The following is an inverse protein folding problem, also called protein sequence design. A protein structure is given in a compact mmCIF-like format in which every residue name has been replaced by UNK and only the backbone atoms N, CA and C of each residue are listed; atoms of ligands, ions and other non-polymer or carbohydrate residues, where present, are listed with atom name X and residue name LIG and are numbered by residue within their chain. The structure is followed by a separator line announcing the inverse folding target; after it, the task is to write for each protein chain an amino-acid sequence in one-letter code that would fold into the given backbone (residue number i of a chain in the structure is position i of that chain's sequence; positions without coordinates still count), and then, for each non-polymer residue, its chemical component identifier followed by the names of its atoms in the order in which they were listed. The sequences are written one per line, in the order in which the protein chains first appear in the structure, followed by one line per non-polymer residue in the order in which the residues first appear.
data_IF_849287598279
#
_entry.id   IF_849287598279
#
_cell.length_a   1.000
_cell.length_b   1.000
_cell.length_c   1.000
_cell.angle_alpha   90.00
_cell.angle_beta   90.00
_cell.angle_gamma   90.00
#
_symmetry.space_group_name_H-M   'P 1'
#
loop_
_entity.id
_entity.type
_entity.pdbx_description
1 polymer ?
#
# COMPACT_ATOMS: atom_id res chain seq x y z
N UNK A 1 22.15 -9.79 0.52
CA UNK A 1 21.90 -8.29 1.04
C UNK A 1 20.58 -7.74 1.90
N UNK A 2 21.03 -6.57 2.38
CA UNK A 2 19.55 -5.86 3.43
C UNK A 2 19.06 -4.95 2.33
N UNK A 3 17.34 -4.56 2.32
CA UNK A 3 16.89 -4.00 1.90
C UNK A 3 16.03 -3.27 2.29
N UNK A 4 16.21 -1.68 2.56
CA UNK A 4 15.74 -0.70 3.36
C UNK A 4 14.99 0.19 2.36
N UNK A 5 13.60 0.12 3.19
CA UNK A 5 12.21 1.17 2.41
C UNK A 5 11.29 1.68 2.98
N UNK A 6 11.31 2.97 2.25
CA UNK A 6 10.39 3.78 3.14
C UNK A 6 8.52 3.13 2.23
N UNK A 7 7.99 3.19 2.96
CA UNK A 7 6.67 2.95 2.68
C UNK A 7 5.72 4.45 3.42
N UNK A 8 5.05 4.66 2.32
CA UNK A 8 4.19 6.16 2.39
C UNK A 8 2.59 6.01 2.34
N UNK A 9 2.32 6.44 3.03
CA UNK A 9 0.96 6.34 2.33
C UNK A 9 0.96 7.47 1.61
N UNK A 10 -0.49 7.34 0.74
CA UNK A 10 -0.38 8.04 -0.67
C UNK A 10 -1.38 8.97 -0.20
N UNK A 11 -1.09 9.82 0.35
CA UNK A 11 -2.30 10.64 1.37
C UNK A 11 -1.12 12.04 1.50
N UNK A 12 -1.92 12.97 2.06
CA UNK A 12 -1.55 14.58 2.07
C UNK A 12 -0.68 14.90 2.92
N UNK A 13 -1.47 13.95 4.40
CA UNK A 13 -0.17 13.90 5.59
C UNK A 13 1.00 12.93 5.45
N UNK A 14 1.93 13.42 6.19
CA UNK A 14 3.28 12.72 5.82
C UNK A 14 2.78 11.66 6.76
N UNK A 15 2.50 10.19 6.56
CA UNK A 15 2.36 9.25 7.39
C UNK A 15 3.57 7.81 6.88
N UNK A 16 4.60 7.27 7.09
CA UNK A 16 4.56 6.48 6.72
C UNK A 16 5.60 5.27 7.65
N UNK A 17 6.51 4.51 7.76
CA UNK A 17 7.47 3.57 8.11
C UNK A 17 8.64 3.29 7.46
N UNK A 18 9.41 2.88 7.68
CA UNK A 18 10.98 2.30 7.34
C UNK A 18 11.15 1.00 8.18
N UNK A 19 11.31 0.33 6.83
CA UNK A 19 11.34 -1.42 7.10
C UNK A 19 12.31 -1.53 6.33
N UNK A 20 13.25 -2.57 7.16
CA UNK A 20 14.51 -3.21 6.10
C UNK A 20 14.24 -4.36 6.66
N UNK A 21 14.47 -5.27 5.22
CA UNK A 21 14.77 -7.19 5.06
C UNK A 21 15.72 -7.54 4.21
N UNK A 22 15.56 -8.85 4.24
CA UNK A 22 16.56 -9.42 3.21
C UNK A 22 15.99 -9.60 1.90
N UNK A 23 16.74 -9.21 1.37
CA UNK A 23 16.77 -9.65 -0.16
C UNK A 23 15.99 -10.40 -1.09
N UNK A 24 16.49 -11.64 0.11
CA UNK A 24 16.02 -12.98 -1.01
C UNK A 24 14.54 -12.68 0.34
N UNK A 25 14.31 -11.99 0.82
CA UNK A 25 12.72 -12.20 1.85
C UNK A 25 11.25 -12.46 0.68
N UNK A 26 10.37 -12.91 0.49
CA UNK A 26 9.52 -12.74 0.03
C UNK A 26 9.02 -11.60 -0.37
N UNK A 27 7.72 -11.67 -0.89
CA UNK A 27 7.16 -10.07 -0.91
C UNK A 27 6.04 -10.89 -0.34
N UNK A 28 5.52 -11.88 0.41
CA UNK A 28 4.87 -12.16 1.46
C UNK A 28 5.28 -12.05 3.04
N UNK A 29 6.61 -12.22 2.96
CA UNK A 29 7.38 -11.48 4.15
C UNK A 29 6.96 -10.08 3.65
N UNK A 30 7.01 -9.07 3.31
CA UNK A 30 7.06 -7.87 3.58
C UNK A 30 5.60 -7.27 3.36
N UNK A 31 4.37 -8.25 2.86
CA UNK A 31 3.39 -7.34 3.35
C UNK A 31 2.79 -7.54 4.54
N UNK A 32 3.58 -9.14 4.98
CA UNK A 32 3.15 -8.96 6.51
C UNK A 32 3.85 -7.98 7.53
N UNK A 33 5.02 -7.39 6.98
CA UNK A 33 5.54 -6.35 7.91
C UNK A 33 4.94 -5.12 7.59
N UNK A 34 4.48 -4.81 6.50
CA UNK A 34 3.73 -3.61 6.38
C UNK A 34 2.33 -3.28 7.32
N UNK A 35 1.48 -4.30 6.68
CA UNK A 35 0.27 -4.37 7.45
C UNK A 35 0.35 -4.08 9.18
N UNK A 36 1.07 -4.84 9.33
CA UNK A 36 1.43 -4.99 11.10
C UNK A 36 2.04 -3.64 11.57
N UNK A 37 3.12 -2.64 10.89
CA UNK A 37 3.90 -1.72 10.84
C UNK A 37 2.65 -0.62 11.13
N UNK A 38 1.28 -1.08 10.17
CA UNK A 38 0.37 0.30 10.31
C UNK A 38 -0.35 -0.21 11.04
N UNK A 39 -0.74 -0.99 11.38
CA UNK A 39 -1.50 -1.59 12.90
C UNK A 39 -2.85 -2.08 12.07
N UNK A 40 -2.59 -2.42 10.62
CA UNK A 40 -3.70 -3.10 10.44
C UNK A 40 -3.93 -4.92 10.57
N UNK A 41 -4.99 -5.52 10.91
CA UNK A 41 -5.49 -7.05 11.31
C UNK A 41 -4.41 -7.90 10.19
N UNK A 42 -4.19 -7.60 9.39
CA UNK A 42 -3.72 -8.79 7.93
C UNK A 42 -5.30 -9.27 7.73
N UNK A 43 -6.70 -9.38 7.76
CA UNK A 43 -7.36 -9.89 7.40
C UNK A 43 -8.26 -9.74 5.51
N UNK A 44 -7.55 -8.61 5.16
CA UNK A 44 -8.18 -8.27 3.84
C UNK A 44 -6.60 -9.02 3.06
N UNK A 45 -7.52 -8.57 1.64
CA UNK A 45 -6.59 -8.63 0.40
C UNK A 45 -5.59 -7.51 0.28
N UNK A 46 -4.46 -8.32 -0.68
CA UNK A 46 -3.49 -6.83 -0.34
C UNK A 46 -2.78 -7.01 -2.25
N UNK A 47 -2.17 -6.81 -2.79
CA UNK A 47 -1.31 -6.89 -3.62
C UNK A 47 -0.15 -5.48 -3.89
N UNK A 48 0.68 -6.00 -4.40
CA UNK A 48 1.55 -5.25 -4.76
C UNK A 48 1.95 -5.02 -6.04
N UNK A 49 2.42 -3.74 -6.67
CA UNK A 49 2.25 -3.10 -8.05
C UNK A 49 3.70 -3.16 -8.26
N UNK A 50 4.33 -3.69 -9.47
CA UNK A 50 5.77 -2.88 -9.77
C UNK A 50 5.58 -1.33 -10.48
N UNK A 51 6.08 -0.81 -10.58
CA UNK A 51 6.02 0.90 -10.66
C UNK A 51 7.24 1.78 -11.47
N UNK A 52 7.03 2.40 -12.13
CA UNK A 52 8.34 3.19 -12.67
C UNK A 52 8.59 4.13 -12.00
N UNK A 53 9.52 5.24 -12.57
CA UNK A 53 10.18 6.70 -11.57
C UNK A 53 8.77 7.31 -11.36
N UNK A 54 7.47 7.92 -12.44
CA UNK A 54 6.89 8.52 -12.28
C UNK A 54 5.39 7.76 -11.44
N UNK A 55 5.50 6.56 -10.81
CA UNK A 55 4.62 5.91 -10.33
C UNK A 55 3.31 5.13 -10.82
N UNK A 56 3.73 4.65 -12.12
CA UNK A 56 2.90 4.38 -12.70
C UNK A 56 2.80 3.10 -12.66
N UNK A 57 1.10 2.69 -12.36
CA UNK A 57 0.89 1.18 -12.10
C UNK A 57 1.50 -0.21 -13.26
N UNK A 58 2.59 -0.96 -12.48
CA UNK A 58 2.35 -1.64 -13.68
C UNK A 58 1.88 -3.11 -13.30
N UNK A 59 2.97 -4.16 -13.62
CA UNK A 59 1.97 -5.57 -12.99
C UNK A 59 2.01 -6.14 -11.41
N UNK A 60 1.22 -6.88 -11.81
CA UNK A 60 0.59 -7.33 -10.24
C UNK A 60 1.13 -8.23 -9.32
N UNK A 61 1.22 -8.40 -8.46
CA UNK A 61 1.76 -9.28 -7.37
C UNK A 61 1.27 -9.37 -6.31
N UNK A 62 0.08 -10.75 -6.76
CA UNK A 62 -1.70 -10.48 -6.00
C UNK A 62 -0.90 -11.53 -4.63
N UNK A 63 -1.50 -11.59 -3.35
CA UNK A 63 -1.60 -11.92 -2.21
C UNK A 63 -1.85 -13.79 -2.73
N UNK A 64 -3.28 -13.70 -3.43
CA UNK A 64 -3.60 -15.02 -3.84
C UNK A 64 -3.86 -15.15 -5.32
N UNK A 65 -4.23 -16.17 -5.64
CA UNK A 65 -4.64 -16.56 -6.98
C UNK A 65 -6.12 -16.73 -6.97
N UNK A 66 -6.91 -15.95 -7.43
CA UNK A 66 -7.93 -16.30 -7.77
C UNK A 66 -8.97 -16.68 -8.38
N UNK A 67 -8.28 -17.25 -9.63
CA UNK A 67 -8.30 -17.95 -10.72
C UNK A 67 -7.85 -19.33 -10.43
N UNK A 68 -7.55 -19.94 -9.97
CA UNK A 68 -7.63 -21.03 -9.28
C UNK A 68 -6.61 -21.62 -10.57
N UNK A 69 -5.49 -21.33 -10.67
CA UNK A 69 -4.31 -21.13 -11.68
C UNK A 69 -4.54 -21.11 -13.12
N UNK A 70 -6.08 -20.26 -13.39
CA UNK A 70 -6.22 -20.26 -14.89
C UNK A 70 -5.54 -19.06 -15.28
N UNK A 71 -5.15 -18.85 -14.42
CA UNK A 71 -4.07 -16.64 -15.00
C UNK A 71 -2.65 -17.08 -14.53
N UNK A 72 -1.68 -16.28 -15.17
CA UNK A 72 -0.39 -16.81 -14.79
C UNK A 72 -0.01 -15.33 -13.69
N UNK A 73 -0.97 -15.10 -12.76
CA UNK A 73 -0.53 -14.19 -11.96
C UNK A 73 0.31 -14.39 -10.98
N UNK A 74 1.24 -12.91 -10.57
CA UNK A 74 2.29 -13.19 -10.13
C UNK A 74 1.99 -13.33 -8.52
N UNK A 75 2.18 -14.27 -7.61
CA UNK A 75 2.07 -14.54 -6.26
C UNK A 75 2.85 -13.84 -5.41
N UNK A 76 2.98 -13.30 -3.90
CA UNK A 76 3.78 -12.79 -3.02
C UNK A 76 4.68 -13.65 -2.55
N UNK A 77 4.34 -15.12 -2.78
CA UNK A 77 4.49 -16.29 -1.93
C UNK A 77 5.77 -16.27 -2.13
N UNK A 78 5.90 -16.57 -3.93
CA UNK A 78 6.58 -16.83 -4.58
C UNK A 78 7.44 -16.19 -5.62
N UNK A 79 7.64 -15.21 -4.99
CA UNK A 79 8.29 -13.95 -5.72
C UNK A 79 8.83 -13.35 -4.60
N UNK A 80 10.34 -13.38 -4.75
CA UNK A 80 11.31 -12.63 -4.02
C UNK A 80 11.38 -10.92 -4.25
N UNK A 81 12.28 -10.58 -2.93
CA UNK A 81 12.37 -8.80 -3.49
C UNK A 81 12.57 -8.66 -4.41
N UNK A 82 14.45 -8.89 -4.21
CA UNK A 82 15.16 -8.63 -5.20
C UNK A 82 14.57 -9.19 -6.82
N UNK A 83 13.81 -9.99 -6.62
CA UNK A 83 13.41 -10.39 -8.12
C UNK A 83 12.64 -8.98 -9.19
N UNK A 84 11.87 -7.99 -8.45
CA UNK A 84 11.21 -6.75 -8.58
C UNK A 84 11.79 -5.70 -7.87
N UNK A 85 12.87 -5.65 -7.34
CA UNK A 85 13.08 -4.20 -6.70
C UNK A 85 14.63 -4.46 -7.07
N UNK A 86 15.30 -2.87 -7.30
CA UNK A 86 16.96 -3.32 -7.60
C UNK A 86 17.30 -1.52 -7.63
N UNK A 87 17.94 -1.09 -7.25
CA UNK A 87 18.48 -0.15 -7.46
C UNK A 87 18.10 0.70 -8.97
N UNK A 88 18.19 0.01 -10.06
CA UNK A 88 16.99 0.50 -11.50
C UNK A 88 15.90 0.83 -11.15
N UNK A 89 15.04 -0.06 -10.28
CA UNK A 89 13.81 -0.06 -10.49
C UNK A 89 13.34 -0.07 -8.89
N UNK A 90 13.22 1.08 -8.17
CA UNK A 90 13.34 0.85 -6.80
C UNK A 90 12.12 1.02 -6.31
N UNK A 91 10.84 1.22 -6.72
CA UNK A 91 9.34 1.25 -6.48
C UNK A 91 8.36 0.58 -7.18
N UNK A 92 7.58 0.04 -5.89
CA UNK A 92 6.60 -0.41 -5.93
C UNK A 92 5.33 -0.09 -5.33
N UNK A 93 3.95 -0.13 -5.41
CA UNK A 93 2.79 0.68 -5.07
C UNK A 93 2.04 -1.13 -4.17
N UNK A 94 1.88 -0.74 -3.12
CA UNK A 94 1.08 -1.93 -2.16
C UNK A 94 -0.52 -1.04 -2.14
N UNK A 95 -0.97 -2.02 -2.43
CA UNK A 95 -2.49 -1.52 -1.90
C UNK A 95 -3.38 -3.25 -0.94
N UNK A 96 -3.31 -2.42 0.06
CA UNK A 96 -4.23 -2.96 0.93
C UNK A 96 -5.91 -3.05 1.32
N UNK A 97 -6.69 -3.95 1.60
CA UNK A 97 -7.94 -3.89 1.47
C UNK A 97 -8.63 -3.28 -0.26
N UNK A 98 -9.25 -4.18 -0.86
CA UNK A 98 -9.58 -3.77 -2.10
C UNK A 98 -11.12 -2.71 -1.91
N UNK A 99 -11.57 -3.23 -1.47
CA UNK A 99 -13.00 -2.11 -0.67
C UNK A 99 -12.57 -0.89 -0.62
N UNK A 100 -11.44 -0.69 0.73
CA UNK A 100 -11.09 0.42 1.14
C UNK A 100 -10.00 0.85 0.11
N UNK A 101 -9.05 0.41 -0.07
CA UNK A 101 -8.21 1.04 -1.67
C UNK A 101 -6.72 1.96 -0.66
N UNK A 102 -6.52 1.06 0.36
CA UNK A 102 -4.98 1.74 0.98
C UNK A 102 -4.32 1.60 0.16
N UNK A 103 -3.53 3.05 -0.04
CA UNK A 103 -2.61 2.90 -1.03
C UNK A 103 -1.65 3.75 -0.39
N UNK A 104 -0.64 2.68 -0.88
CA UNK A 104 1.21 3.04 -0.32
C UNK A 104 2.09 3.01 -1.15
N UNK A 105 2.95 4.02 -1.42
CA UNK A 105 3.81 4.30 -2.41
C UNK A 105 5.48 3.68 -1.73
N UNK A 106 6.04 2.58 -2.00
CA UNK A 106 6.75 1.43 -1.33
C UNK A 106 8.42 2.03 -2.13
N UNK A 107 9.31 2.67 -1.84
CA UNK A 107 10.36 3.03 -2.21
C UNK A 107 11.70 2.57 -1.69
N UNK A 108 12.55 1.82 -2.42
CA UNK A 108 14.07 1.25 -1.67
C UNK A 108 14.97 2.49 -1.60
N UNK A 109 15.08 2.63 -0.15
CA UNK A 109 15.83 3.58 0.17
C UNK A 109 17.48 3.43 0.24
N UNK A 110 17.74 2.06 0.41
CA UNK A 110 19.08 1.83 0.41
C UNK A 110 19.62 0.22 0.65
N UNK A 111 20.73 -0.21 0.04
CA UNK A 111 20.77 -1.40 0.31
C UNK A 111 22.32 -1.27 1.09
N UNK A 112 22.23 -2.28 2.22
CA UNK A 112 22.94 -2.48 2.84
C UNK A 112 23.62 -3.83 2.81
N UNK A 113 24.54 -4.19 4.16
CA UNK A 113 25.05 -5.53 4.35
C UNK A 113 23.91 -5.89 6.07
N UNK A 114 23.48 -7.07 5.64
CA UNK A 114 22.53 -7.73 7.43
C UNK A 114 23.98 -7.13 8.65
N UNK A 115 23.10 -7.09 9.41
CA UNK A 115 24.23 -7.04 10.59
C UNK A 115 23.71 -8.39 11.36
N UNK A 116 25.17 -8.39 12.43
CA UNK A 116 25.43 -10.03 12.72
C UNK A 116 24.46 -9.78 14.37
N UNK A 117 23.67 -10.57 14.88
CA UNK A 117 22.54 -10.35 15.61
C UNK A 117 21.21 -9.75 15.43
N UNK A 118 21.08 -9.26 14.41
CA UNK A 118 19.65 -8.55 13.75
C UNK A 118 18.79 -9.56 13.21
N UNK A 119 17.71 -9.44 13.69
CA UNK A 119 16.38 -10.14 12.94
C UNK A 119 15.52 -9.48 12.07
N UNK A 120 15.12 -10.13 10.32
CA UNK A 120 14.39 -9.39 9.75
C UNK A 120 13.58 -9.96 9.66
N UNK A 121 12.20 -9.29 9.52
CA UNK A 121 11.95 -7.90 8.82
C UNK A 121 12.07 -7.11 10.34
N UNK A 122 12.37 -5.78 10.19
CA UNK A 122 13.17 -5.23 11.55
C UNK A 122 12.49 -3.58 11.12
N UNK A 123 11.82 -2.72 11.59
CA UNK A 123 10.99 -1.63 11.48
C UNK A 123 11.68 -0.72 12.05
N UNK A 124 12.29 -0.17 11.17
CA UNK A 124 13.45 1.29 11.51
C UNK A 124 12.67 2.48 12.25
N UNK A 125 11.96 2.74 11.72
CA UNK A 125 11.23 4.28 11.97
C UNK A 125 9.17 4.15 11.84
N UNK A 126 9.64 5.31 12.48
CA UNK A 126 7.65 4.72 12.28
C UNK A 126 6.71 6.93 12.30
N UNK A 127 6.61 7.02 11.37
CA UNK A 127 6.31 8.96 11.37
C UNK A 127 4.59 8.38 10.81
N UNK A 128 3.77 9.69 12.16
CA UNK A 128 2.29 9.45 11.79
C UNK A 128 1.42 8.29 11.79
N UNK A 129 0.03 8.52 11.73
CA UNK A 129 -0.84 7.30 12.08
C UNK A 129 -1.84 7.55 11.36
N UNK A 130 -2.00 6.29 10.78
CA UNK A 130 -3.17 6.34 9.84
C UNK A 130 -4.13 6.79 10.00
N UNK A 131 -4.99 7.35 9.19
CA UNK A 131 -6.65 7.96 9.25
C UNK A 131 -7.19 7.32 9.11
N UNK A 132 -8.67 7.89 9.82
CA UNK A 132 -9.53 6.29 10.28
C UNK A 132 -9.91 5.73 8.48
N UNK A 133 -10.10 6.23 7.89
CA UNK A 133 -10.38 5.74 6.27
C UNK A 133 -9.31 6.12 5.56
N UNK A 134 -9.01 5.55 4.24
CA UNK A 134 -8.24 6.24 3.19
C UNK A 134 -8.30 6.95 2.59
N UNK A 135 -7.22 7.86 2.06
CA UNK A 135 -7.60 9.18 1.17
C UNK A 135 -8.20 8.96 -0.17
N UNK A 136 -8.65 9.85 -0.66
CA UNK A 136 -10.37 9.60 -1.15
C UNK A 136 -9.39 10.56 -2.86
N UNK A 137 -8.18 10.43 -2.83
CA UNK A 137 -7.72 11.47 -3.91
C UNK A 137 -7.92 11.35 -5.21
N UNK A 138 -7.98 10.31 -5.67
CA UNK A 138 -8.72 10.03 -7.11
C UNK A 138 -9.95 9.88 -7.28
N UNK A 139 -10.87 9.58 -6.61
CA UNK A 139 -12.09 9.57 -6.34
C UNK A 139 -12.25 11.15 -6.34
N UNK A 140 -11.52 11.97 -6.01
CA UNK A 140 -12.39 13.47 -5.44
C UNK A 140 -12.17 13.93 -7.00
N UNK A 141 -10.98 13.55 -7.88
CA UNK A 141 -10.78 13.99 -9.43
C UNK A 141 -12.34 13.60 -10.15
N UNK A 142 -12.24 12.82 -10.55
CA UNK A 142 -13.72 11.98 -10.88
C UNK A 142 -14.52 12.22 -10.23
N UNK A 143 -15.33 12.54 -9.07
CA UNK A 143 -16.38 12.87 -8.60
C UNK A 143 -16.62 14.25 -8.79
N UNK A 144 -16.22 15.21 -9.00
CA UNK A 144 -16.46 16.12 -9.18
C UNK A 144 -16.84 16.42 -10.48
N UNK A 145 -16.56 16.27 -11.39
CA UNK A 145 -17.11 16.33 -12.35
C UNK A 145 -18.55 15.87 -12.16
N UNK A 146 -18.95 14.38 -11.81
CA UNK A 146 -20.02 14.10 -11.32
C UNK A 146 -20.81 14.74 -10.29
N UNK A 147 -20.66 15.25 -9.60
CA UNK A 147 -21.10 15.58 -8.87
C UNK A 147 -21.63 16.66 -8.93
N UNK A 148 -21.01 17.75 -9.68
CA UNK A 148 -21.86 18.48 -9.97
C UNK A 148 -23.22 18.63 -10.78
N UNK A 149 -23.49 17.25 -11.61
CA UNK A 149 -24.35 16.83 -11.58
C UNK A 149 -25.55 16.70 -11.17
N UNK A 150 -25.37 16.08 -10.05
CA UNK A 150 -26.54 16.18 -9.29
C UNK A 150 -26.29 16.46 -7.73
N UNK A 151 -25.69 17.38 -7.44
CA UNK A 151 -25.54 17.71 -6.32
C UNK A 151 -26.72 18.22 -6.18
N UNK A 152 -27.14 19.40 -6.39
CA UNK A 152 -28.32 19.96 -6.31
C UNK A 152 -29.18 19.20 -5.97
N UNK A 153 -29.06 17.93 -5.79
CA UNK A 153 -30.32 17.47 -4.91
C UNK A 153 -29.47 16.93 -3.73
N UNK A 154 -29.42 16.30 -3.00
CA UNK A 154 -28.69 16.00 -2.48
C UNK A 154 -28.13 16.25 -1.44
N UNK A 155 -28.29 16.77 -0.85
CA UNK A 155 -27.56 16.83 0.22
C UNK A 155 -27.86 16.85 0.67
N UNK A 156 -27.41 17.09 0.40
CA UNK A 156 -27.14 16.73 1.03
C UNK A 156 -27.34 16.71 2.02
N UNK A 157 -27.21 17.12 2.09
CA UNK A 157 -27.25 17.42 3.32
C UNK A 157 -27.42 16.84 3.87
N UNK A 158 -27.65 15.77 3.60
CA UNK A 158 -28.10 15.02 4.36
C UNK A 158 -27.28 14.37 4.40
N UNK A 159 -26.67 14.40 4.47
CA UNK A 159 -25.76 13.60 5.27
C UNK A 159 -25.43 14.28 5.44
N UNK A 160 -25.41 15.06 6.01
CA UNK A 160 -25.12 15.23 6.32
C UNK A 160 -25.39 15.25 7.38
N UNK A 161 -26.29 14.91 7.20
CA UNK A 161 -26.45 14.17 8.70
C UNK A 161 -26.46 13.57 8.44
N UNK A 162 -26.54 12.72 8.09
CA UNK A 162 -26.12 12.05 8.27
C UNK A 162 -25.58 11.41 8.45
N UNK A 163 -25.15 11.23 8.97
CA UNK A 163 -24.34 11.11 9.73
C UNK A 163 -24.15 11.11 9.60
N UNK A 164 -23.43 10.85 9.64
CA UNK A 164 -22.87 9.83 9.61
C UNK A 164 -22.21 10.07 10.24
N UNK A 165 -22.36 10.47 10.13
CA UNK A 165 -21.46 10.95 10.37
C UNK A 165 -20.72 10.62 11.22
N UNK A 166 -21.02 11.33 11.01
CA UNK A 166 -20.06 11.13 11.52
C UNK A 166 -19.82 10.88 11.57
N UNK A 167 -19.71 10.19 11.69
CA UNK A 167 -19.37 9.72 12.16
C UNK A 167 -18.99 9.06 11.33
N UNK A 168 -19.39 9.11 11.15
CA UNK A 168 -18.81 7.69 10.59
C UNK A 168 -17.96 7.77 10.04
N UNK A 169 -17.97 8.44 10.32
CA UNK A 169 -16.80 8.49 10.10
C UNK A 169 -16.41 8.15 9.92
#
# INVERSE_FOLDING_TARGET
MLYRFRIILDAEEDVFRDIELLSDSTLEDFHNAIFQSFGFDGNEMASFYTSDDDWNQGEEISQVDMTDGESDIRLMEETLLEDVVSEDQPKLIYIYDFLSMWTFLVELAEIAEPEVGMTYPNLMYVHGQLPAAPPEKEFQAEENDFETDFDEDFDIDDYDDLPFDENWN
#
